data_IF_061636174438
#
_entry.id   IF_061636174438
#
_cell.length_a   1.000
_cell.length_b   1.000
_cell.length_c   1.000
_cell.angle_alpha   90.00
_cell.angle_beta   90.00
_cell.angle_gamma   90.00
#
_symmetry.space_group_name_H-M   'P 1'
#
loop_
_entity.id
_entity.type
_entity.pdbx_description
1 polymer ?
#
# COMPACT_ATOMS: atom_id res chain seq x y z
N UNK A 1 -6.63 -1.49 6.63
CA UNK A 1 -6.99 -0.15 6.57
C UNK A 1 -6.57 1.02 7.71
N UNK A 2 -6.95 0.79 9.07
CA UNK A 2 -6.95 1.31 9.93
C UNK A 2 -4.83 1.45 10.25
N UNK A 3 -4.60 0.27 10.13
CA UNK A 3 -2.98 -0.49 10.00
C UNK A 3 -1.82 0.96 9.13
N UNK A 4 -2.60 0.96 7.90
CA UNK A 4 -1.76 2.16 7.27
C UNK A 4 -1.75 3.25 7.67
N UNK A 5 -2.97 3.90 8.31
CA UNK A 5 -2.83 4.76 8.57
C UNK A 5 -1.54 5.42 9.79
N UNK A 6 -1.37 4.88 10.42
CA UNK A 6 -0.62 4.66 11.43
C UNK A 6 1.03 4.62 11.34
N UNK A 7 1.20 3.94 10.03
CA UNK A 7 2.80 3.95 9.02
C UNK A 7 3.30 5.16 8.28
N UNK A 8 2.11 6.23 8.51
CA UNK A 8 1.82 7.41 7.72
C UNK A 8 2.82 8.35 8.85
N UNK A 9 3.67 9.43 8.31
CA UNK A 9 4.32 10.66 8.86
C UNK A 9 3.38 11.01 9.81
N UNK A 10 2.19 11.52 9.53
CA UNK A 10 1.15 12.36 10.36
C UNK A 10 -0.04 11.99 9.62
N UNK A 11 -1.13 12.29 10.77
CA UNK A 11 -2.72 12.13 9.94
C UNK A 11 -3.22 14.05 10.41
N UNK A 12 -3.78 14.19 9.91
CA UNK A 12 -4.23 15.47 9.76
C UNK A 12 -6.06 15.30 9.82
N UNK A 13 -6.63 15.32 10.81
CA UNK A 13 -8.10 14.65 11.62
C UNK A 13 -8.70 16.20 10.65
N UNK A 14 -10.49 15.94 11.14
CA UNK A 14 -11.09 16.72 11.07
C UNK A 14 -10.95 18.07 10.32
N UNK A 15 -10.31 18.49 12.15
CA UNK A 15 -10.35 19.47 12.91
C UNK A 15 -9.31 20.94 12.15
N UNK A 16 -8.37 20.16 11.05
CA UNK A 16 -7.03 20.72 10.72
C UNK A 16 -6.17 20.03 11.58
N UNK A 17 -6.12 19.72 12.88
CA UNK A 17 -5.14 19.39 13.47
C UNK A 17 -4.25 17.97 13.08
N UNK A 18 -2.77 18.11 13.13
CA UNK A 18 -1.84 17.08 12.77
C UNK A 18 -1.43 16.62 13.65
N UNK A 19 -1.35 15.09 14.18
CA UNK A 19 -0.72 13.77 14.91
C UNK A 19 0.26 13.70 13.82
N UNK A 20 1.27 13.72 14.98
CA UNK A 20 2.62 12.79 14.16
C UNK A 20 2.29 10.93 14.84
N UNK A 21 2.64 10.19 13.45
CA UNK A 21 2.76 8.55 13.68
C UNK A 21 4.10 8.30 13.53
N UNK A 22 4.26 6.68 13.14
CA UNK A 22 5.13 6.07 13.19
C UNK A 22 6.00 6.85 12.26
N UNK A 23 5.96 7.52 10.93
CA UNK A 23 6.83 8.26 10.04
C UNK A 23 7.57 7.18 9.23
N UNK A 24 6.81 6.03 8.92
CA UNK A 24 7.34 4.60 8.00
C UNK A 24 7.24 5.25 6.59
N UNK A 25 6.46 6.01 6.45
CA UNK A 25 5.49 6.20 5.21
C UNK A 25 6.19 7.39 5.20
N UNK A 26 6.66 8.33 4.48
CA UNK A 26 6.72 10.08 3.84
C UNK A 26 5.58 10.60 3.43
N UNK A 27 4.82 10.41 3.94
CA UNK A 27 3.20 11.23 3.52
C UNK A 27 2.61 11.49 4.83
N UNK A 28 1.52 12.60 4.58
CA UNK A 28 0.37 12.60 5.33
C UNK A 28 -0.75 12.44 4.84
N UNK A 29 -1.63 11.87 5.98
CA UNK A 29 -2.96 10.97 5.67
C UNK A 29 -3.66 12.55 5.80
N UNK A 30 -4.58 12.64 5.21
CA UNK A 30 -6.00 13.70 5.11
C UNK A 30 -7.22 12.62 5.05
N UNK A 31 -7.85 13.00 6.71
CA UNK A 31 -9.32 12.43 6.73
C UNK A 31 -10.23 13.18 6.02
N UNK A 32 -10.78 12.90 5.36
CA UNK A 32 -12.12 13.18 4.19
C UNK A 32 -13.63 12.70 4.71
N UNK A 33 -14.42 13.98 4.68
CA UNK A 33 -15.57 13.13 5.25
C UNK A 33 -16.60 12.43 4.20
N UNK A 34 -16.04 12.15 2.99
CA UNK A 34 -16.57 11.31 2.06
C UNK A 34 -15.76 10.16 1.90
N UNK A 35 -16.20 9.16 1.37
CA UNK A 35 -15.65 7.93 1.13
C UNK A 35 -14.72 8.19 -0.09
N UNK A 36 -13.43 8.33 -0.33
CA UNK A 36 -12.59 8.67 -1.27
C UNK A 36 -12.73 7.29 -2.25
N UNK A 37 -12.40 5.89 -2.02
CA UNK A 37 -12.10 5.24 -2.61
C UNK A 37 -13.38 3.71 -1.92
N UNK A 38 -13.90 3.06 -2.72
CA UNK A 38 -15.00 1.92 -2.89
C UNK A 38 -14.79 0.92 -4.26
N UNK A 39 -14.49 -0.46 -4.00
CA UNK A 39 -14.99 -0.97 -4.69
C UNK A 39 -13.60 -2.45 -5.19
N UNK A 40 -13.86 -2.83 -6.56
CA UNK A 40 -12.92 -3.89 -6.61
C UNK A 40 -12.36 -3.17 -7.43
N UNK A 41 -10.83 -3.65 -7.64
CA UNK A 41 -9.33 -3.14 -8.40
C UNK A 41 -8.79 -4.69 -8.99
N UNK A 42 -8.04 -4.12 -10.03
CA UNK A 42 -6.76 -5.01 -10.23
C UNK A 42 -6.04 -4.10 -10.83
N UNK A 43 -5.13 -4.40 -10.12
CA UNK A 43 -3.34 -3.74 -10.37
C UNK A 43 -2.18 -4.39 -10.95
N UNK A 44 -1.40 -3.31 -11.46
CA UNK A 44 0.37 -3.47 -11.67
C UNK A 44 0.88 -3.34 -10.64
N UNK A 45 1.73 -3.99 -10.38
CA UNK A 45 3.02 -3.88 -9.36
C UNK A 45 3.76 -2.90 -10.59
N UNK A 46 4.33 -1.60 -9.56
CA UNK A 46 5.30 -0.65 -10.38
C UNK A 46 6.52 -0.89 -9.78
N UNK A 47 6.42 -1.41 -8.70
CA UNK A 47 8.10 -1.78 -7.91
C UNK A 47 7.98 -3.21 -6.88
N UNK A 48 9.07 -3.62 -7.32
CA UNK A 48 9.01 -5.23 -6.38
C UNK A 48 8.94 -4.67 -5.08
N UNK A 49 8.15 -5.47 -4.55
CA UNK A 49 8.06 -5.61 -2.60
C UNK A 49 8.24 -7.35 -2.17
N UNK A 50 7.88 -7.19 -1.44
CA UNK A 50 7.27 -7.96 -0.70
C UNK A 50 6.49 -9.37 -0.56
N UNK A 51 5.71 -9.19 -1.55
CA UNK A 51 4.39 -9.88 -1.87
C UNK A 51 4.55 -9.57 -3.94
N UNK A 52 5.11 -9.16 -4.38
CA UNK A 52 5.01 -8.86 -5.49
C UNK A 52 6.72 -8.04 -6.54
N UNK A 53 6.72 -9.25 -7.55
CA UNK A 53 7.35 -8.48 -8.38
C UNK A 53 6.92 -6.72 -9.73
N UNK A 54 7.48 -6.56 -9.93
CA UNK A 54 7.59 -5.43 -11.30
C UNK A 54 7.01 -6.03 -11.90
N UNK A 55 5.59 -5.80 -12.88
CA UNK A 55 5.16 -6.27 -13.77
C UNK A 55 3.95 -7.28 -13.68
N UNK A 56 3.67 -7.57 -12.25
CA UNK A 56 2.95 -8.55 -11.69
C UNK A 56 1.48 -7.79 -11.27
N UNK A 57 0.48 -8.86 -11.68
CA UNK A 57 -0.80 -8.00 -11.58
C UNK A 57 -1.27 -9.30 -10.30
N UNK A 58 -2.19 -7.76 -8.97
CA UNK A 58 -2.68 -7.98 -8.00
C UNK A 58 -4.24 -7.96 -8.53
N UNK A 59 -5.07 -8.48 -7.89
CA UNK A 59 -6.76 -8.38 -7.52
C UNK A 59 -7.27 -7.97 -6.44
N UNK A 60 -7.71 -6.85 -5.74
CA UNK A 60 -8.39 -6.53 -4.46
C UNK A 60 -9.20 -5.89 -4.26
N UNK A 61 -9.61 -5.27 -3.38
CA UNK A 61 -10.38 -3.87 -3.48
C UNK A 61 -10.02 -3.31 -1.72
N UNK A 62 -10.51 -1.81 -2.92
CA UNK A 62 -10.28 -0.64 -1.71
C UNK A 62 -11.15 -0.10 -1.11
N UNK A 63 -11.26 0.21 -0.15
CA UNK A 63 -12.08 0.83 1.01
C UNK A 63 -11.46 2.06 1.61
N UNK A 64 -11.53 3.33 1.76
CA UNK A 64 -11.03 3.98 2.40
C UNK A 64 -11.47 5.65 2.52
N UNK A 65 -11.17 6.68 3.20
CA UNK A 65 -11.93 7.93 3.55
C UNK A 65 -11.24 9.16 3.21
N UNK A 66 -9.34 8.41 3.17
CA UNK A 66 -8.30 9.51 3.94
C UNK A 66 -7.66 9.71 2.02
N UNK A 67 -6.85 10.57 2.24
CA UNK A 67 -6.01 11.24 1.08
C UNK A 67 -4.93 11.24 1.63
N UNK A 68 -3.70 11.12 0.37
CA UNK A 68 -2.44 11.25 1.29
C UNK A 68 -1.66 12.47 0.59
N UNK A 69 -1.14 13.12 1.00
CA UNK A 69 0.02 13.82 0.23
C UNK A 69 1.23 13.50 0.70
N UNK A 70 1.87 13.38 -0.46
CA UNK A 70 3.32 12.94 -0.57
C UNK A 70 4.25 14.35 -1.78
N UNK A 71 5.56 13.55 -1.19
CA UNK A 71 6.16 14.72 -2.16
C UNK A 71 6.33 14.22 -3.26
N UNK A 72 7.78 15.11 -4.07
CA UNK A 72 8.43 14.01 -5.53
C UNK A 72 9.05 13.26 -5.42
N UNK A 73 9.36 12.08 -6.28
CA UNK A 73 9.65 10.73 -6.09
C UNK A 73 9.19 9.82 -5.42
N UNK A 74 7.38 9.96 -4.80
CA UNK A 74 7.23 8.74 -4.13
C UNK A 74 7.26 7.19 -4.48
N UNK A 75 7.76 6.59 -3.60
CA UNK A 75 7.86 5.27 -4.66
C UNK A 75 6.53 4.42 -4.56
N UNK A 76 5.62 4.43 -5.58
CA UNK A 76 4.67 3.97 -5.50
C UNK A 76 4.63 2.12 -6.05
N UNK A 77 3.99 1.47 -5.33
CA UNK A 77 3.91 0.34 -5.40
C UNK A 77 2.90 0.07 -6.56
N UNK A 78 1.63 0.36 -6.73
CA UNK A 78 1.11 -0.09 -7.57
C UNK A 78 0.15 1.23 -8.62
N UNK A 79 -0.27 0.99 -9.77
CA UNK A 79 -1.52 1.17 -10.48
C UNK A 79 -2.56 0.49 -10.63
N UNK A 80 -3.28 0.87 -9.94
CA UNK A 80 -4.71 0.48 -9.64
C UNK A 80 -5.61 0.98 -10.51
N UNK A 81 -6.25 -0.10 -11.32
CA UNK A 81 -7.46 0.64 -11.93
C UNK A 81 -9.34 -0.70 -11.44
N UNK A 82 -10.08 0.50 -11.15
CA UNK A 82 -11.54 0.00 -10.54
C UNK A 82 -12.21 -0.56 -11.90
N UNK A 83 -13.11 -1.52 -11.74
CA UNK A 83 -13.59 -1.91 -12.80
C UNK A 83 -14.87 -1.23 -13.68
N UNK A 84 -15.16 -0.40 -12.78
CA UNK A 84 -15.88 0.70 -13.56
C UNK A 84 -15.31 1.91 -14.50
N UNK A 85 -14.25 2.33 -13.75
CA UNK A 85 -13.11 3.37 -13.82
C UNK A 85 -12.43 3.21 -14.97
N UNK A 86 -12.29 3.87 -16.36
CA UNK A 86 -11.53 3.76 -16.94
C UNK A 86 -10.05 4.55 -17.08
N UNK A 87 -9.75 4.79 -15.67
CA UNK A 87 -8.19 5.07 -15.59
C UNK A 87 -7.76 5.02 -14.50
N UNK A 88 -6.47 4.50 -14.44
CA UNK A 88 -6.06 3.55 -13.16
C UNK A 88 -5.45 5.06 -12.22
N UNK A 89 -5.39 4.88 -10.65
CA UNK A 89 -4.47 5.40 -10.35
C UNK A 89 -3.34 4.69 -8.88
N UNK A 90 -2.22 5.70 -8.94
CA UNK A 90 -1.15 5.66 -8.48
C UNK A 90 -1.59 4.99 -6.63
N UNK A 91 -1.13 4.31 -6.15
CA UNK A 91 -1.19 3.83 -5.06
C UNK A 91 -0.15 2.80 -4.52
N UNK A 92 0.39 2.84 -2.91
CA UNK A 92 1.06 1.71 -2.09
C UNK A 92 2.48 2.49 -2.18
N UNK A 93 2.78 2.14 -1.39
CA UNK A 93 4.02 2.55 -0.82
C UNK A 93 5.13 1.72 -0.54
N UNK A 94 5.82 0.81 -1.35
CA UNK A 94 6.79 0.04 -1.62
C UNK A 94 8.33 -0.03 -1.70
N UNK A 95 9.13 0.53 -0.58
CA UNK A 95 10.50 0.64 -0.52
C UNK A 95 10.88 -0.32 0.12
N UNK A 96 12.15 -1.19 -0.31
CA UNK A 96 12.91 -2.23 0.27
C UNK A 96 11.79 -3.30 1.18
N UNK A 97 11.91 -3.75 2.58
CA UNK A 97 10.97 -4.66 3.07
C UNK A 97 9.71 -4.02 3.59
N UNK A 98 9.17 -2.75 2.95
CA UNK A 98 8.29 -2.01 3.57
C UNK A 98 7.46 -1.78 2.41
N UNK A 99 6.26 -2.25 2.63
CA UNK A 99 4.72 -2.15 1.70
C UNK A 99 3.67 -1.61 2.77
N UNK A 100 3.30 -0.84 2.16
CA UNK A 100 2.43 0.13 2.43
C UNK A 100 0.70 0.42 1.57
N UNK A 101 -0.14 -0.30 1.87
CA UNK A 101 -0.82 0.09 0.50
C UNK A 101 -2.84 0.56 1.33
N UNK A 102 -3.34 0.61 0.98
CA UNK A 102 -4.88 0.93 1.07
C UNK A 102 -5.27 -0.52 -0.01
N UNK A 103 -4.61 -1.28 -0.47
CA UNK A 103 -5.19 -2.66 -1.45
C UNK A 103 -5.10 -3.64 0.02
N UNK A 104 -6.55 -4.19 -0.04
CA UNK A 104 -7.30 -5.23 0.84
C UNK A 104 -6.87 -6.44 -0.39
N UNK A 105 -6.13 -7.33 -0.49
CA UNK A 105 -6.04 -8.41 -0.76
C UNK A 105 -6.10 -9.23 -0.55
N UNK A 106 -6.48 -10.69 -0.88
CA UNK A 106 -6.76 -12.04 -0.86
C UNK A 106 -5.81 -12.73 -1.14
N UNK A 107 -4.83 -13.66 -0.59
CA UNK A 107 -4.00 -14.78 -0.82
C UNK A 107 -4.45 -15.58 -1.65
N UNK A 108 -5.77 -16.32 -1.53
CA UNK A 108 -6.81 -16.89 -2.00
C UNK A 108 -6.46 -16.80 -3.25
N UNK A 109 -7.07 -15.53 -3.90
CA UNK A 109 -6.99 -14.60 -5.00
C UNK A 109 -6.09 -14.49 -5.42
N UNK A 110 -4.51 -14.45 -4.82
CA UNK A 110 -3.60 -13.63 -5.27
C UNK A 110 -2.22 -15.16 -4.74
N UNK A 111 -2.11 -16.00 -5.27
CA UNK A 111 -1.78 -17.53 -4.90
C UNK A 111 -0.05 -16.85 -4.71
N UNK A 112 0.74 -16.35 -5.58
CA UNK A 112 1.86 -16.03 -6.12
C UNK A 112 2.60 -14.90 -4.95
N UNK A 113 1.31 -13.90 -4.57
CA UNK A 113 1.68 -13.01 -3.51
C UNK A 113 1.75 -13.71 -2.58
N UNK A 114 1.14 -14.53 -1.68
CA UNK A 114 1.37 -15.46 -0.68
C UNK A 114 2.54 -16.36 -0.41
N UNK A 115 2.88 -16.96 -1.62
CA UNK A 115 4.43 -17.25 -1.74
C UNK A 115 5.42 -16.52 -1.73
N UNK A 116 5.61 -15.06 -2.56
CA UNK A 116 6.65 -14.85 -2.48
C UNK A 116 6.69 -13.67 -0.53
N UNK A 117 5.52 -13.74 -0.09
CA UNK A 117 5.51 -13.26 1.23
C UNK A 117 6.52 -14.00 2.11
N UNK A 118 6.26 -15.50 1.97
CA UNK A 118 6.96 -16.69 2.57
C UNK A 118 8.44 -16.22 2.22
N UNK A 119 8.50 -16.75 0.99
CA UNK A 119 10.30 -16.27 0.32
C UNK A 119 10.73 -14.91 0.93
N UNK A 120 10.33 -14.38 0.78
CA UNK A 120 10.08 -12.87 1.42
C UNK A 120 10.95 -12.90 2.86
N UNK A 121 10.14 -13.20 3.94
CA UNK A 121 9.56 -13.96 5.48
C UNK A 121 11.24 -15.14 5.33
N UNK A 122 11.56 -16.13 4.60
CA UNK A 122 12.78 -17.05 4.42
C UNK A 122 13.82 -16.56 4.72
N UNK A 123 13.92 -15.31 3.00
CA UNK A 123 15.84 -14.54 3.11
C UNK A 123 15.92 -14.00 4.11
N UNK A 124 14.85 -12.97 5.04
CA UNK A 124 15.13 -12.00 6.06
C UNK A 124 15.68 -13.15 7.60
N UNK A 125 14.90 -13.99 7.41
CA UNK A 125 15.45 -15.45 8.75
C UNK A 125 16.63 -15.61 8.32
N UNK A 126 17.03 -16.06 7.20
CA UNK A 126 18.75 -16.65 6.81
C UNK A 126 19.60 -15.43 6.87
N UNK A 127 19.00 -14.10 6.42
CA UNK A 127 19.94 -13.07 6.69
C UNK A 127 20.58 -12.81 8.28
N UNK A 128 19.58 -13.49 9.10
CA UNK A 128 19.81 -13.02 10.65
C UNK A 128 20.62 -14.17 11.15
N UNK A 129 20.36 -15.28 11.03
CA UNK A 129 21.43 -16.83 10.79
C UNK A 129 22.79 -16.53 10.84
N UNK A 130 23.03 -15.78 9.62
CA UNK A 130 23.97 -16.29 8.72
C UNK A 130 25.22 -14.94 9.54
N UNK A 131 24.55 -14.11 10.67
CA UNK A 131 25.31 -13.27 11.55
C UNK A 131 25.73 -13.72 12.74
#
# INVERSE_FOLDING_TARGET
>A
AASDVYKRQAIQGFNGKCYEMAGIVPAVCKMQKSLQRIGYVKGETLLSSIIADAGDTLKGHEFHFSTLEYGEGFPWAYNLQGSRQKEGHLEGYSNKNILASYLHLSFDGNPKAGEKLIESCERYHCSKEGK
#
